data_IF_679620460621
#
_entry.id   IF_679620460621
#
_cell.length_a   1.000
_cell.length_b   1.000
_cell.length_c   1.000
_cell.angle_alpha   90.00
_cell.angle_beta   90.00
_cell.angle_gamma   90.00
#
_symmetry.space_group_name_H-M   'P 1'
#
loop_
_entity.id
_entity.type
_entity.pdbx_description
1 polymer ?
#
# COMPACT_ATOMS: atom_id res chain seq x y z
N UNK A 1 19.50 -0.36 10.03
CA UNK A 1 18.04 -0.29 9.49
C UNK A 1 18.03 -0.83 8.16
N UNK A 2 17.80 -1.47 7.27
CA UNK A 2 18.61 -1.76 5.69
C UNK A 2 17.11 -1.90 5.20
N UNK A 3 17.42 -0.36 3.69
CA UNK A 3 16.19 -0.27 3.29
C UNK A 3 15.65 -1.14 1.94
N UNK A 4 14.94 -1.25 2.13
CA UNK A 4 14.29 -2.84 1.16
C UNK A 4 13.10 -2.00 0.20
N UNK A 5 13.65 -1.21 -1.57
CA UNK A 5 12.49 -1.38 -2.68
C UNK A 5 12.11 -2.24 -3.00
N UNK A 6 10.71 -2.03 -2.97
CA UNK A 6 9.97 -2.90 -3.53
C UNK A 6 8.58 -2.51 -4.19
N UNK A 7 9.26 -2.01 -5.59
CA UNK A 7 7.92 -1.62 -6.51
C UNK A 7 6.65 -1.83 -6.50
N UNK A 8 6.70 -3.19 -6.34
CA UNK A 8 5.17 -4.14 -6.60
C UNK A 8 4.02 -3.63 -5.38
N UNK A 9 4.76 -2.37 -4.10
CA UNK A 9 3.85 -1.62 -3.54
C UNK A 9 3.93 -0.84 -3.75
N UNK A 10 4.26 -0.01 -4.87
CA UNK A 10 4.13 1.37 -5.18
C UNK A 10 2.58 1.76 -6.18
N UNK A 11 1.92 2.57 -6.18
CA UNK A 11 1.30 3.22 -7.22
C UNK A 11 1.98 3.48 -8.68
N UNK A 12 1.55 2.77 -9.71
CA UNK A 12 1.65 3.62 -11.00
C UNK A 12 1.19 4.56 -11.18
N UNK A 13 2.36 5.22 -12.37
CA UNK A 13 2.02 6.54 -12.66
C UNK A 13 0.73 6.55 -13.39
N UNK A 14 0.01 6.30 -14.30
CA UNK A 14 -1.32 5.79 -14.50
C UNK A 14 -2.55 6.01 -13.67
N UNK A 15 -2.40 5.31 -12.39
CA UNK A 15 -3.05 5.52 -10.75
C UNK A 15 -2.49 7.07 -10.47
N UNK A 16 -1.94 7.82 -10.21
CA UNK A 16 -1.14 9.14 -10.31
C UNK A 16 -1.95 10.14 -11.00
N UNK A 17 -2.02 9.55 -12.14
CA UNK A 17 -2.31 11.16 -13.00
C UNK A 17 -3.79 10.51 -12.96
N UNK A 18 -4.59 9.76 -13.01
CA UNK A 18 -6.16 9.34 -12.86
C UNK A 18 -6.33 10.37 -11.57
N UNK A 19 -6.00 9.84 -10.15
CA UNK A 19 -5.90 10.87 -9.54
C UNK A 19 -6.04 12.47 -9.61
N UNK A 20 -4.55 12.69 -10.46
CA UNK A 20 -4.77 14.34 -10.16
C UNK A 20 -5.74 14.35 -11.10
N UNK A 21 -6.51 13.74 -12.35
CA UNK A 21 -7.36 14.23 -13.22
C UNK A 21 -9.07 14.38 -12.69
N UNK A 22 -9.12 13.42 -11.92
CA UNK A 22 -10.21 13.12 -11.04
C UNK A 22 -10.37 14.33 -9.68
N UNK A 23 -9.40 15.57 -10.26
CA UNK A 23 -9.52 16.58 -8.27
C UNK A 23 -8.93 16.00 -7.04
N UNK A 24 -7.86 14.65 -7.42
CA UNK A 24 -7.78 14.27 -6.16
C UNK A 24 -8.90 13.43 -5.46
N UNK A 25 -9.74 12.73 -6.05
CA UNK A 25 -10.90 12.34 -5.59
C UNK A 25 -10.13 10.70 -5.13
N UNK A 26 -10.10 10.61 -3.98
CA UNK A 26 -8.81 9.51 -3.31
C UNK A 26 -10.01 8.06 -3.36
N UNK A 27 -11.65 7.89 -3.10
CA UNK A 27 -12.04 7.06 -3.44
C UNK A 27 -11.57 5.95 -4.64
N UNK A 28 -11.77 7.17 -5.89
CA UNK A 28 -10.70 6.51 -7.10
C UNK A 28 -9.69 6.01 -7.21
N UNK A 29 -8.78 6.28 -6.65
CA UNK A 29 -7.16 6.01 -6.05
C UNK A 29 -7.30 4.40 -5.46
N UNK A 30 -7.88 4.51 -4.01
CA UNK A 30 -7.79 3.52 -3.15
C UNK A 30 -8.58 2.44 -4.29
N UNK A 31 -9.74 2.07 -4.66
CA UNK A 31 -9.80 1.13 -5.61
C UNK A 31 -9.12 0.84 -6.67
N UNK A 32 -8.52 1.49 -7.65
CA UNK A 32 -7.77 1.28 -8.53
C UNK A 32 -6.33 0.51 -7.88
N UNK A 33 -5.71 1.25 -6.39
CA UNK A 33 -4.63 0.78 -6.01
C UNK A 33 -4.99 -0.21 -5.54
N UNK A 34 -6.44 -0.76 -5.10
CA UNK A 34 -6.10 -1.65 -4.33
C UNK A 34 -6.92 -3.09 -5.41
N UNK A 35 -7.29 -2.50 -6.86
CA UNK A 35 -6.86 -3.38 -7.55
C UNK A 35 -5.49 -3.98 -8.34
N UNK A 36 -4.57 -2.72 -8.03
CA UNK A 36 -3.90 -3.25 -8.72
C UNK A 36 -2.79 -4.60 -7.96
N UNK A 37 -2.85 -3.92 -6.62
CA UNK A 37 -2.62 -4.97 -5.13
C UNK A 37 -2.76 -6.22 -5.43
N UNK A 38 -4.44 -6.57 -5.55
CA UNK A 38 -4.93 -8.13 -6.19
C UNK A 38 -4.55 -8.31 -7.50
N UNK A 39 -4.01 -7.90 -8.53
CA UNK A 39 -3.47 -8.15 -9.67
C UNK A 39 -2.06 -8.42 -9.29
N UNK A 40 -0.99 -8.13 -8.67
CA UNK A 40 -0.09 -7.94 -8.31
C UNK A 40 0.27 -9.52 -7.56
N UNK A 41 -1.18 -10.21 -6.86
CA UNK A 41 -0.95 -10.54 -5.77
C UNK A 41 0.17 -11.12 -4.80
N UNK A 42 -0.09 -9.94 -4.32
CA UNK A 42 1.35 -9.44 -3.32
C UNK A 42 1.24 -10.34 -1.93
N UNK A 43 0.32 -10.59 -1.45
CA UNK A 43 -0.48 -11.42 -0.29
C UNK A 43 0.30 -12.99 -0.57
N UNK A 44 0.19 -13.37 -1.77
CA UNK A 44 1.34 -14.40 -2.16
C UNK A 44 2.73 -14.27 -2.51
N UNK A 45 3.36 -13.59 -2.87
CA UNK A 45 4.10 -13.24 -3.90
C UNK A 45 5.34 -12.18 -2.44
N UNK A 46 4.66 -11.51 -1.54
CA UNK A 46 5.02 -11.24 -0.38
C UNK A 46 5.91 -12.49 0.48
N UNK A 47 7.06 -12.48 0.94
CA UNK A 47 7.59 -13.21 2.61
C UNK A 47 6.75 -12.30 3.72
N UNK A 48 6.10 -13.06 4.58
CA UNK A 48 5.43 -11.98 5.43
C UNK A 48 6.60 -11.83 6.43
N UNK A 49 7.72 -12.46 6.32
CA UNK A 49 9.20 -12.39 7.13
C UNK A 49 9.66 -10.84 6.53
N UNK A 50 9.38 -10.57 5.59
CA UNK A 50 9.49 -9.45 4.68
C UNK A 50 9.38 -7.81 5.75
N UNK A 51 7.69 -7.75 6.01
CA UNK A 51 7.12 -7.65 6.22
C UNK A 51 7.03 -7.19 8.18
N UNK A 52 7.30 -8.47 8.98
CA UNK A 52 7.58 -8.39 10.19
C UNK A 52 8.95 -7.52 10.77
N UNK A 53 8.50 -6.81 11.74
CA UNK A 53 9.49 -5.70 12.10
C UNK A 53 9.85 -4.94 11.35
N UNK A 54 9.10 -4.05 10.20
CA UNK A 54 9.30 -3.39 9.31
C UNK A 54 8.27 -1.78 9.13
N UNK A 55 9.11 -1.04 8.60
CA UNK A 55 7.55 -0.03 8.39
C UNK A 55 7.67 0.12 6.93
N UNK A 56 6.45 0.30 6.47
CA UNK A 56 6.25 0.70 5.25
C UNK A 56 6.22 2.17 5.19
N UNK A 57 7.45 2.69 3.87
CA UNK A 57 7.29 4.05 3.71
C UNK A 57 6.95 4.62 2.63
N UNK A 58 6.45 6.19 2.98
CA UNK A 58 5.31 6.84 2.00
C UNK A 58 5.48 7.96 2.18
N UNK A 59 5.39 9.41 1.06
CA UNK A 59 6.07 10.49 1.10
C UNK A 59 4.62 11.34 2.21
N UNK A 60 3.37 10.74 2.55
CA UNK A 60 2.58 11.54 2.95
C UNK A 60 3.15 11.90 4.16
N UNK A 61 2.70 12.45 4.94
CA UNK A 61 2.62 12.93 6.53
C UNK A 61 1.50 11.97 7.25
N UNK A 62 0.32 12.16 7.01
CA UNK A 62 -1.08 11.81 7.33
C UNK A 62 -1.33 10.24 6.88
N UNK A 63 -1.94 9.32 7.62
CA UNK A 63 -2.50 8.23 6.96
C UNK A 63 -3.65 8.24 6.30
N UNK A 64 -4.32 9.07 6.91
CA UNK A 64 -6.03 9.43 5.85
C UNK A 64 -5.60 9.39 4.29
N UNK A 65 -4.64 9.69 4.02
CA UNK A 65 -4.68 9.34 1.91
C UNK A 65 -3.32 8.94 1.93
N UNK A 66 -3.24 7.92 2.62
CA UNK A 66 -1.76 6.86 1.77
C UNK A 66 -1.75 6.04 1.57
N UNK A 67 -0.90 5.27 0.84
CA UNK A 67 -0.73 4.03 0.13
C UNK A 67 -0.51 3.30 1.60
N UNK A 68 0.53 3.53 1.82
CA UNK A 68 1.11 2.43 3.15
C UNK A 68 -0.07 1.60 3.82
N UNK A 69 -1.14 2.99 4.47
CA UNK A 69 -1.92 2.26 4.68
C UNK A 69 -3.28 0.89 4.05
N UNK A 70 -3.46 1.48 3.18
CA UNK A 70 -3.91 0.50 1.73
C UNK A 70 -2.94 -0.95 2.17
N UNK A 71 -1.96 -0.97 1.82
CA UNK A 71 -1.07 -2.18 1.51
C UNK A 71 -1.32 -2.85 3.07
N UNK A 72 -0.98 -2.22 3.83
CA UNK A 72 -1.12 -2.59 5.17
C UNK A 72 -2.36 -3.64 5.59
N UNK A 73 -3.79 -3.15 5.46
CA UNK A 73 -4.96 -3.01 5.79
C UNK A 73 -5.02 -4.40 4.45
N UNK A 74 -4.61 -4.20 3.51
CA UNK A 74 -4.49 -5.29 2.20
C UNK A 74 -3.93 -6.88 2.82
N UNK A 75 -2.78 -6.72 3.43
CA UNK A 75 -2.25 -7.77 3.55
C UNK A 75 -2.09 -8.34 5.02
N UNK A 76 -3.17 -7.72 5.90
CA UNK A 76 -3.77 -7.91 7.12
C UNK A 76 -5.15 -9.04 6.83
N UNK A 77 -6.16 -8.46 5.96
CA UNK A 77 -7.42 -9.44 5.44
C UNK A 77 -6.73 -10.60 4.41
N UNK A 78 -5.31 -10.65 3.99
CA UNK A 78 -4.82 -12.00 3.60
C UNK A 78 -4.48 -13.15 4.78
N UNK A 79 -3.50 -12.23 5.58
CA UNK A 79 -2.51 -13.33 6.37
C UNK A 79 -3.22 -13.93 7.07
N UNK A 80 -4.36 -12.86 8.00
CA UNK A 80 -4.95 -13.28 8.97
C UNK A 80 -4.46 -13.12 10.54
N UNK A 81 -3.14 -13.30 10.39
CA UNK A 81 -2.03 -13.13 11.85
C UNK A 81 -0.88 -12.21 11.72
N UNK A 82 -1.95 -10.98 11.51
CA UNK A 82 -0.98 -9.59 11.17
C UNK A 82 -1.62 -8.19 12.23
N UNK A 83 -1.04 -7.41 13.09
CA UNK A 83 -1.09 -6.38 13.29
C UNK A 83 -0.97 -5.11 12.92
N UNK A 84 -1.70 -4.37 12.17
CA UNK A 84 -1.28 -3.17 11.63
C UNK A 84 -1.48 -2.20 12.50
N UNK A 85 -0.27 -1.12 12.84
CA UNK A 85 -0.31 -0.13 13.71
C UNK A 85 0.26 0.67 13.26
N UNK A 86 -0.68 2.38 12.55
CA UNK A 86 -0.46 2.95 11.75
C UNK A 86 0.27 4.23 12.58
N UNK A 87 1.59 4.45 12.50
CA UNK A 87 1.98 5.51 12.85
C UNK A 87 1.98 6.75 13.06
N UNK A 88 1.41 7.98 13.92
CA UNK A 88 1.01 9.06 13.86
C UNK A 88 2.11 10.27 14.85
#
# INVERSE_FOLDING_TARGET
MDYVHVPELAPTQDILDEYRKNKGDWGVYEQKFLELMRNREIETKLNPALISDSCLLCSEDKPDHCHRRLVAEYLESHWGDVEVSHIV
#
